data_IF_644872302918
#
_entry.id   IF_644872302918
#
_cell.length_a   1.000
_cell.length_b   1.000
_cell.length_c   1.000
_cell.angle_alpha   90.00
_cell.angle_beta   90.00
_cell.angle_gamma   90.00
#
_symmetry.space_group_name_H-M   'P 1'
#
loop_
_entity.id
_entity.type
_entity.pdbx_description
1 polymer ?
#
# COMPACT_ATOMS: atom_id res chain seq x y z
N UNK A 1 18.64 -4.19 -13.60
CA UNK A 1 17.46 -3.88 -14.05
C UNK A 1 16.87 -2.73 -13.05
N UNK A 2 16.76 -2.03 -13.50
CA UNK A 2 16.67 -0.78 -12.00
C UNK A 2 15.00 -1.03 -12.06
N UNK A 3 14.66 -0.90 -10.99
CA UNK A 3 13.20 -1.45 -10.27
C UNK A 3 12.38 0.43 -10.25
N UNK A 4 11.91 0.42 -11.42
CA UNK A 4 10.66 1.57 -11.64
C UNK A 4 11.36 2.53 -12.48
N UNK A 5 11.08 2.21 -14.08
CA UNK A 5 10.81 3.60 -15.07
C UNK A 5 9.79 4.12 -14.66
N UNK A 6 10.09 5.25 -14.04
CA UNK A 6 8.64 6.20 -13.55
C UNK A 6 9.66 7.62 -12.68
N UNK A 7 10.18 7.79 -13.24
CA UNK A 7 11.12 8.81 -12.62
C UNK A 7 10.65 10.37 -11.87
N UNK A 8 9.65 10.45 -11.14
CA UNK A 8 9.27 11.66 -10.33
C UNK A 8 8.53 11.31 -9.26
N UNK A 9 8.84 12.10 -8.26
CA UNK A 9 8.26 12.43 -6.62
C UNK A 9 6.46 11.93 -6.90
N UNK A 10 6.10 12.28 -7.65
CA UNK A 10 4.59 12.42 -7.83
C UNK A 10 4.05 11.58 -9.10
N UNK A 11 5.02 10.56 -9.55
CA UNK A 11 4.44 9.79 -10.92
C UNK A 11 3.72 8.98 -10.09
N UNK A 12 2.35 8.61 -10.69
CA UNK A 12 0.97 7.93 -10.15
C UNK A 12 1.22 6.52 -10.99
N UNK A 13 2.07 6.67 -11.88
CA UNK A 13 2.18 5.30 -12.94
C UNK A 13 3.19 4.12 -12.54
N UNK A 14 2.45 3.17 -12.64
CA UNK A 14 3.58 1.79 -12.40
C UNK A 14 3.32 1.19 -13.74
N UNK A 15 4.82 1.06 -14.53
CA UNK A 15 4.71 0.39 -15.44
C UNK A 15 5.40 -1.00 -15.25
N UNK A 16 5.61 -1.50 -13.56
CA UNK A 16 6.33 -3.16 -13.09
C UNK A 16 6.00 -3.27 -11.73
N UNK A 17 5.20 -4.43 -11.67
CA UNK A 17 5.28 -4.52 -9.93
C UNK A 17 5.90 -5.81 -9.91
N UNK A 18 6.11 -5.57 -8.52
CA UNK A 18 7.36 -6.67 -7.90
C UNK A 18 6.56 -8.04 -8.05
N UNK A 19 7.49 -8.91 -8.51
CA UNK A 19 6.64 -10.71 -8.52
C UNK A 19 6.69 -10.75 -6.90
N UNK A 20 5.95 -10.87 -6.40
CA UNK A 20 5.13 -11.69 -5.24
C UNK A 20 4.83 -12.91 -4.78
N UNK A 21 5.00 -13.98 -4.55
CA UNK A 21 4.08 -15.18 -4.54
C UNK A 21 3.12 -15.12 -3.42
N UNK A 22 1.83 -14.89 -3.83
CA UNK A 22 0.86 -14.96 -2.33
C UNK A 22 -0.02 -15.95 -2.24
N UNK A 23 -0.35 -16.01 -1.25
CA UNK A 23 -1.32 -17.41 -1.00
C UNK A 23 -2.64 -17.14 -1.03
N UNK A 24 -3.68 -18.12 -1.60
CA UNK A 24 -5.14 -17.96 -2.03
C UNK A 24 -5.61 -18.13 -0.60
N UNK A 25 -5.34 -17.51 0.25
CA UNK A 25 -5.81 -17.17 1.53
C UNK A 25 -5.97 -15.80 1.89
N UNK A 26 -7.22 -14.83 2.85
CA UNK A 26 -6.48 -14.05 3.82
C UNK A 26 -5.30 -13.77 4.14
N UNK A 27 -5.21 -12.64 4.16
CA UNK A 27 -3.50 -12.61 5.44
C UNK A 27 -3.25 -10.87 5.29
N UNK A 28 -2.01 -10.79 5.84
CA UNK A 28 -1.27 -9.61 5.68
C UNK A 28 0.31 -10.01 4.90
N UNK A 29 0.76 -9.13 4.63
CA UNK A 29 2.13 -8.81 4.00
C UNK A 29 2.50 -7.64 4.31
N UNK A 30 3.40 -7.78 5.41
CA UNK A 30 4.33 -7.05 6.32
C UNK A 30 5.21 -6.78 5.64
N UNK A 31 5.71 -5.55 5.59
CA UNK A 31 6.87 -5.15 4.51
C UNK A 31 7.55 -4.40 5.50
N UNK A 32 9.38 -4.67 5.61
CA UNK A 32 10.36 -3.71 5.95
C UNK A 32 10.41 -2.78 5.08
N UNK A 33 11.45 -2.44 5.70
CA UNK A 33 12.24 -0.70 4.99
C UNK A 33 13.01 -2.00 3.41
N UNK A 34 12.52 -1.06 2.49
CA UNK A 34 13.98 -1.71 1.90
C UNK A 34 15.42 -1.74 2.04
N UNK A 35 15.84 -2.95 1.95
CA UNK A 35 17.23 -3.11 1.88
C UNK A 35 17.86 -3.37 0.57
N UNK A 36 19.40 -2.60 0.44
CA UNK A 36 20.36 -2.62 -0.55
C UNK A 36 20.43 -3.59 -0.59
N UNK A 37 20.45 -4.40 -1.57
CA UNK A 37 21.48 -5.44 -1.97
C UNK A 37 22.17 -5.53 -3.21
N UNK A 38 23.59 -5.94 -2.39
CA UNK A 38 24.60 -5.37 -2.99
C UNK A 38 25.28 -6.25 -4.24
N UNK A 39 24.87 -7.33 -4.10
CA UNK A 39 25.11 -8.24 -5.26
C UNK A 39 23.91 -8.29 -6.82
N UNK A 40 22.66 -7.63 -5.84
CA UNK A 40 21.45 -7.76 -7.21
C UNK A 40 21.82 -6.43 -8.05
N UNK A 41 22.20 -5.13 -6.71
CA UNK A 41 22.94 -3.57 -7.23
C UNK A 41 21.16 -2.91 -7.40
N UNK A 42 20.35 -3.86 -6.42
CA UNK A 42 18.99 -3.03 -6.60
C UNK A 42 18.29 -3.44 -4.94
N UNK A 43 17.73 -2.57 -5.07
CA UNK A 43 16.56 -2.69 -3.39
C UNK A 43 16.02 -4.02 -3.40
N UNK A 44 16.00 -4.64 -2.32
CA UNK A 44 15.16 -5.74 -2.09
C UNK A 44 14.40 -5.72 -0.77
N UNK A 45 12.87 -5.62 -1.12
CA UNK A 45 11.83 -5.77 -0.29
C UNK A 45 11.42 -6.93 0.10
N UNK A 46 11.78 -7.16 1.56
CA UNK A 46 11.28 -8.18 2.72
C UNK A 46 9.84 -8.14 2.85
N UNK A 47 8.94 -8.79 2.58
CA UNK A 47 7.59 -9.18 3.12
C UNK A 47 7.68 -10.14 3.62
N UNK A 48 6.48 -10.31 4.66
CA UNK A 48 6.76 -11.46 5.50
C UNK A 48 4.81 -11.54 5.04
N UNK A 49 4.70 -12.73 5.00
CA UNK A 49 3.02 -13.20 5.02
C UNK A 49 2.42 -13.53 6.20
N UNK A 50 1.39 -13.16 6.99
CA UNK A 50 0.84 -13.86 7.92
C UNK A 50 -0.34 -13.72 7.80
N UNK A 51 -1.15 -15.64 7.72
CA UNK A 51 -2.79 -15.64 7.73
C UNK A 51 -2.77 -15.21 8.60
N UNK A 52 -4.16 -14.65 8.10
CA UNK A 52 -4.97 -13.65 9.50
C UNK A 52 -6.74 -13.94 8.78
N UNK A 53 -7.28 -14.59 10.07
CA UNK A 53 -9.03 -14.61 9.65
C UNK A 53 -9.94 -13.48 8.98
N UNK A 54 -10.34 -13.21 8.32
CA UNK A 54 -11.01 -12.25 7.44
C UNK A 54 -11.99 -11.22 8.22
N UNK A 55 -12.56 -11.42 9.32
CA UNK A 55 -12.70 -10.73 10.50
C UNK A 55 -12.04 -9.61 11.18
N UNK A 56 -11.01 -9.82 11.17
CA UNK A 56 -9.64 -9.28 11.79
C UNK A 56 -8.61 -8.56 11.27
N UNK A 57 -9.00 -8.89 10.21
CA UNK A 57 -7.71 -8.59 9.03
C UNK A 57 -7.36 -7.29 9.14
N UNK A 58 -8.02 -5.95 9.25
CA UNK A 58 -7.76 -4.75 9.61
C UNK A 58 -7.11 -4.31 10.91
N UNK A 59 -8.28 -4.69 11.56
CA UNK A 59 -7.00 -5.08 13.39
C UNK A 59 -5.97 -5.42 13.50
N UNK A 60 -5.90 -6.77 13.08
CA UNK A 60 -4.31 -6.90 12.72
C UNK A 60 -3.40 -6.49 11.83
N UNK A 61 -3.89 -5.91 11.31
CA UNK A 61 -2.79 -4.81 10.10
C UNK A 61 -2.22 -3.78 10.82
N UNK A 62 -2.99 -3.38 11.96
CA UNK A 62 -2.81 -2.16 12.76
C UNK A 62 -1.87 -2.52 14.00
N UNK A 63 -1.99 -3.96 14.31
CA UNK A 63 -1.12 -4.63 15.35
C UNK A 63 0.11 -4.52 14.55
N UNK A 64 0.05 -5.51 13.43
CA UNK A 64 1.10 -5.84 12.75
C UNK A 64 2.73 -4.17 12.11
N UNK A 65 1.93 -2.99 11.69
CA UNK A 65 1.65 -1.99 11.63
C UNK A 65 2.77 -1.14 12.73
N UNK A 66 2.51 -1.16 14.01
CA UNK A 66 3.06 -0.73 15.71
C UNK A 66 4.61 -1.28 15.71
N UNK A 67 4.59 -3.00 14.93
CA UNK A 67 5.86 -3.26 15.01
C UNK A 67 7.31 -2.43 14.83
N UNK A 68 8.68 -2.22 15.47
CA UNK A 68 9.54 -1.88 14.98
C UNK A 68 10.06 -2.34 13.48
N UNK A 69 10.27 -1.41 12.98
CA UNK A 69 11.25 -1.78 11.56
C UNK A 69 9.58 -2.33 10.16
N UNK A 70 8.45 -2.30 11.18
CA UNK A 70 7.38 -2.51 9.74
C UNK A 70 7.19 -0.72 8.68
N UNK A 71 7.64 -0.93 7.57
CA UNK A 71 6.90 0.45 6.54
C UNK A 71 5.95 0.36 6.40
N UNK A 72 5.02 -0.68 5.50
CA UNK A 72 3.50 -1.09 5.62
C UNK A 72 3.85 -2.33 5.78
N UNK A 73 1.94 -2.43 6.06
CA UNK A 73 1.05 -3.23 6.13
C UNK A 73 0.21 -3.91 4.78
N UNK A 74 -0.23 -4.80 4.13
CA UNK A 74 -0.83 -4.52 3.47
C UNK A 74 -1.99 -5.97 3.51
N UNK A 75 -3.31 -5.29 3.57
CA UNK A 75 -4.21 -6.40 3.45
C UNK A 75 -4.50 -7.07 2.41
N UNK A 76 -4.33 -8.59 2.79
CA UNK A 76 -4.55 -9.77 1.41
C UNK A 76 -5.64 -10.21 1.55
N UNK A 77 -6.66 -9.99 0.48
CA UNK A 77 -7.48 -10.76 0.88
C UNK A 77 -7.51 -12.03 -0.41
N UNK A 78 -7.48 -13.44 0.12
CA UNK A 78 -7.37 -14.31 -0.50
C UNK A 78 -8.60 -14.42 -1.95
N UNK A 79 -7.89 -14.23 -3.13
CA UNK A 79 -9.00 -13.61 -4.51
C UNK A 79 -7.95 -13.72 -5.69
N UNK A 80 -8.23 -13.93 -6.97
CA UNK A 80 -7.04 -14.07 -8.08
C UNK A 80 -7.26 -12.61 -8.10
N UNK A 81 -7.33 -11.67 -8.05
CA UNK A 81 -6.58 -10.13 -8.05
C UNK A 81 -5.32 -9.94 -7.05
N UNK A 82 -3.90 -10.65 -7.24
CA UNK A 82 -3.39 -10.85 -6.72
C UNK A 82 -2.26 -9.14 -7.26
N UNK A 83 -2.93 -8.92 -8.40
CA UNK A 83 -2.07 -7.63 -8.95
C UNK A 83 -2.59 -6.24 -7.86
N UNK A 84 -3.79 -6.54 -7.63
CA UNK A 84 -4.12 -5.61 -5.85
C UNK A 84 -3.82 -5.11 -4.96
N UNK A 85 -3.51 -5.98 -4.41
CA UNK A 85 -2.36 -6.69 -3.24
C UNK A 85 -0.37 -6.22 -3.45
N UNK A 86 0.01 -6.65 -4.66
CA UNK A 86 1.11 -6.07 -5.26
C UNK A 86 1.35 -4.24 -5.21
N UNK A 87 0.16 -3.82 -6.07
CA UNK A 87 0.44 -2.65 -6.48
C UNK A 87 0.09 -1.95 -5.17
N UNK A 88 -0.49 -2.14 -3.84
CA UNK A 88 -0.94 -1.88 -2.56
C UNK A 88 0.69 -1.70 -1.90
N UNK A 89 1.41 -2.95 -2.10
CA UNK A 89 2.35 -3.13 -1.41
C UNK A 89 3.67 -1.83 -1.79
N UNK A 90 3.51 -1.64 -3.36
CA UNK A 90 4.10 -0.25 -4.20
C UNK A 90 4.04 0.72 -3.69
N UNK A 91 3.23 1.11 -3.58
CA UNK A 91 2.09 2.04 -3.25
C UNK A 91 2.94 2.53 -1.84
N UNK A 92 2.54 1.54 -0.91
CA UNK A 92 2.29 1.42 0.44
C UNK A 92 3.99 1.96 0.71
N UNK A 93 5.13 1.28 0.22
CA UNK A 93 6.77 1.71 0.64
C UNK A 93 6.54 2.89 -0.24
N UNK A 94 6.54 3.61 -1.23
CA UNK A 94 6.55 4.89 -1.94
C UNK A 94 5.71 5.88 -0.91
N UNK A 95 4.83 5.87 -0.53
CA UNK A 95 4.02 6.49 0.51
C UNK A 95 4.84 6.39 1.71
N UNK A 96 5.07 5.83 2.21
CA UNK A 96 6.21 5.53 3.70
C UNK A 96 7.08 6.07 3.83
N UNK A 97 7.82 6.41 3.01
CA UNK A 97 9.27 7.30 2.48
C UNK A 97 8.66 8.29 1.92
N UNK A 98 7.97 8.56 1.34
CA UNK A 98 7.60 10.06 0.91
C UNK A 98 7.20 10.75 2.50
N UNK A 99 6.57 10.31 2.73
CA UNK A 99 5.85 10.71 3.97
C UNK A 99 6.71 10.62 5.16
N UNK A 100 8.19 9.94 5.42
CA UNK A 100 8.99 10.06 6.62
C UNK A 100 8.09 9.04 7.57
N UNK A 101 6.69 8.49 7.30
CA UNK A 101 5.81 7.40 8.03
C UNK A 101 6.30 5.83 8.20
N UNK A 102 6.21 5.37 9.28
CA UNK A 102 6.29 3.71 8.82
C UNK A 102 4.81 3.25 9.47
N UNK A 103 4.94 2.04 9.07
CA UNK A 103 3.53 1.31 10.03
C UNK A 103 2.23 1.92 9.20
N UNK A 104 2.42 2.05 7.54
CA UNK A 104 1.09 2.36 6.92
C UNK A 104 0.08 0.78 6.47
N UNK A 105 -1.37 1.52 7.12
CA UNK A 105 -2.18 0.04 6.29
C UNK A 105 -2.25 0.10 5.19
N UNK A 106 -2.66 -0.55 4.47
CA UNK A 106 -2.97 -0.23 2.89
C UNK A 106 -4.06 -1.58 2.63
N UNK A 107 -4.93 -1.20 1.94
CA UNK A 107 -5.41 -2.15 1.06
C UNK A 107 -6.21 -2.19 -0.52
N UNK A 108 -5.91 -2.86 -1.33
CA UNK A 108 -5.91 -3.33 -3.23
C UNK A 108 -7.13 -3.35 -3.26
N UNK A 109 -7.84 -2.66 -4.40
CA UNK A 109 -9.16 -3.23 -4.89
C UNK A 109 -10.31 -2.86 -4.40
N UNK A 110 -11.12 -3.35 -4.26
CA UNK A 110 -12.47 -3.45 -3.30
C UNK A 110 -12.23 -3.43 -1.71
N UNK A 111 -13.10 -2.79 -0.94
CA UNK A 111 -12.98 -2.75 0.65
C UNK A 111 -14.56 -3.69 0.63
N UNK A 112 -15.44 -4.49 0.19
CA UNK A 112 -15.84 -5.17 0.45
C UNK A 112 -15.70 -6.07 1.46
N UNK A 113 -16.93 -5.91 2.44
CA UNK A 113 -16.95 -6.98 3.60
C UNK A 113 -15.77 -6.29 4.50
N UNK A 114 -15.04 -5.64 4.54
CA UNK A 114 -13.56 -5.09 5.41
C UNK A 114 -14.35 -3.76 6.05
N UNK A 115 -15.48 -2.76 5.68
CA UNK A 115 -15.90 -1.89 6.65
C UNK A 115 -16.56 -2.04 7.96
N UNK A 116 -17.19 -2.97 8.47
CA UNK A 116 -16.93 -2.97 9.97
C UNK A 116 -15.80 -3.50 10.45
N UNK A 117 -14.84 -3.22 10.20
CA UNK A 117 -13.44 -3.94 11.06
C UNK A 117 -12.60 -2.35 11.10
N UNK A 118 -13.30 -1.29 10.36
CA UNK A 118 -12.54 -0.05 10.09
C UNK A 118 -12.16 0.79 12.01
N UNK A 119 -13.52 0.14 12.74
CA UNK A 119 -13.41 1.37 14.08
C UNK A 119 -13.11 2.31 14.35
N UNK A 120 -13.32 3.23 13.15
CA UNK A 120 -13.45 4.62 13.34
C UNK A 120 -12.00 5.30 12.67
N UNK A 121 -11.46 4.24 12.19
CA UNK A 121 -10.32 4.63 10.81
C UNK A 121 -11.22 5.21 10.03
N UNK A 122 -10.07 5.93 8.95
CA UNK A 122 -10.47 6.81 7.93
C UNK A 122 -9.91 6.53 6.33
N UNK A 123 -10.69 6.27 5.36
CA UNK A 123 -10.04 5.71 4.05
C UNK A 123 -9.51 7.04 3.54
N UNK A 124 -8.37 6.86 2.54
CA UNK A 124 -8.21 7.73 1.58
C UNK A 124 -7.54 6.77 0.56
N UNK A 125 -8.34 7.20 -0.71
CA UNK A 125 -7.94 6.33 -1.69
C UNK A 125 -6.68 7.29 -2.66
N UNK A 126 -6.22 6.71 -2.59
CA UNK A 126 -4.88 6.97 -4.30
C UNK A 126 -5.53 6.26 -5.56
N UNK A 127 -5.40 6.76 -6.48
CA UNK A 127 -5.73 6.65 -8.13
C UNK A 127 -4.42 6.65 -8.06
N UNK A 128 -4.26 5.87 -8.84
CA UNK A 128 -2.34 5.30 -9.78
C UNK A 128 -2.83 4.91 -10.93
N UNK A 129 -2.17 4.71 -11.84
CA UNK A 129 -2.01 4.14 -13.04
C UNK A 129 -1.23 3.02 -13.22
N UNK A 130 -1.25 1.92 -13.70
CA UNK A 130 -0.82 0.73 -14.09
C UNK A 130 -0.60 0.22 -15.43
N UNK A 131 0.66 0.46 -16.16
CA UNK A 131 0.14 -0.04 -17.33
C UNK A 131 0.09 -1.35 -17.66
N UNK A 132 -0.82 -1.95 -18.30
CA UNK A 132 -1.79 -3.04 -19.64
C UNK A 132 -1.15 -3.17 -20.96
N UNK A 133 -0.98 -4.02 -21.34
CA UNK A 133 -0.20 -4.57 -22.78
C UNK A 133 -0.86 -3.47 -23.13
N UNK A 134 0.44 -3.45 -24.53
CA UNK A 134 0.00 -2.35 -25.54
C UNK A 134 0.15 -1.42 -25.10
N UNK A 135 0.64 -0.82 -24.31
CA UNK A 135 0.70 1.24 -24.07
C UNK A 135 -0.52 1.32 -23.58
N UNK A 136 -1.60 0.68 -22.82
CA UNK A 136 -2.57 1.13 -22.21
C UNK A 136 -2.31 1.23 -20.65
N UNK A 137 -2.70 2.33 -20.44
CA UNK A 137 -2.81 2.71 -18.48
C UNK A 137 -4.27 2.47 -17.99
N UNK A 138 -3.93 1.61 -17.37
CA UNK A 138 -5.17 1.59 -16.72
C UNK A 138 -5.29 1.99 -15.06
N UNK A 139 -6.15 2.69 -15.16
CA UNK A 139 -6.87 3.49 -13.78
C UNK A 139 -7.35 2.21 -12.42
N UNK A 140 -6.06 2.79 -11.25
CA UNK A 140 -6.89 1.31 -10.44
C UNK A 140 -6.64 2.23 -9.09
N UNK A 141 -7.28 1.64 -7.87
CA UNK A 141 -7.45 2.24 -6.84
C UNK A 141 -6.83 1.46 -5.83
N UNK A 142 -5.57 2.38 -5.13
CA UNK A 142 -5.36 1.52 -3.59
C UNK A 142 -5.72 2.16 -2.18
N UNK A 143 -6.62 1.79 -1.14
CA UNK A 143 -6.71 2.39 -0.30
C UNK A 143 -5.77 2.44 0.88
N UNK A 144 -5.60 3.69 1.61
CA UNK A 144 -4.85 3.79 2.50
C UNK A 144 -5.87 3.57 4.21
N UNK A 145 -5.85 2.96 5.19
CA UNK A 145 -6.50 2.86 6.19
C UNK A 145 -5.64 3.60 6.93
N UNK A 146 -6.22 4.78 7.92
CA UNK A 146 -5.56 5.65 8.38
C UNK A 146 -5.84 5.69 9.54
N UNK A 147 -4.90 5.74 10.65
CA UNK A 147 -5.51 6.15 12.31
C UNK A 147 -5.94 7.54 12.22
N UNK A 148 -7.04 8.36 13.23
CA UNK A 148 -7.37 9.28 13.21
C UNK A 148 -6.48 10.41 13.38
N UNK A 149 -5.80 10.41 13.96
CA UNK A 149 -4.20 11.32 14.07
C UNK A 149 -3.54 11.31 12.90
N UNK A 150 -3.31 10.41 12.02
CA UNK A 150 -2.90 10.20 10.64
C UNK A 150 -3.51 11.05 9.58
N UNK A 151 -5.06 10.85 9.73
CA UNK A 151 -5.82 11.34 8.92
C UNK A 151 -5.66 13.07 9.25
N UNK A 152 -5.80 13.07 10.21
CA UNK A 152 -5.87 14.85 10.59
C UNK A 152 -4.77 15.36 10.00
N UNK A 153 -3.36 14.93 10.26
CA UNK A 153 -2.32 15.42 9.67
C UNK A 153 -1.92 15.77 8.05
N UNK A 154 -2.93 14.55 7.26
CA UNK A 154 -3.32 14.58 5.78
C UNK A 154 -4.18 15.82 5.31
N UNK A 155 -4.98 15.66 6.36
CA UNK A 155 -5.64 16.72 5.72
C UNK A 155 -5.35 18.28 5.66
N UNK A 156 -4.61 18.26 6.93
CA UNK A 156 -3.55 19.80 7.17
C UNK A 156 -2.69 19.74 6.27
N UNK A 157 -2.46 18.88 5.99
CA UNK A 157 -1.09 19.02 4.82
C UNK A 157 -1.79 19.21 3.67
N UNK A 158 -2.81 18.98 3.14
CA UNK A 158 -3.51 19.41 1.86
C UNK A 158 -4.40 20.69 2.25
N UNK A 159 -4.20 20.80 3.02
CA UNK A 159 -5.23 22.71 3.33
C UNK A 159 -4.19 23.78 2.91
N UNK A 160 -3.27 23.13 3.61
CA UNK A 160 -1.47 24.05 3.68
C UNK A 160 -1.08 24.21 1.77
N UNK A 161 -1.09 23.06 1.38
CA UNK A 161 -1.07 22.93 -0.50
C UNK A 161 -1.77 23.55 -1.13
N UNK A 162 -3.15 24.01 -0.66
CA UNK A 162 -4.78 24.50 -1.36
C UNK A 162 -5.14 23.30 -2.36
N UNK A 163 -5.12 22.03 -1.80
CA UNK A 163 -5.22 20.84 -2.32
C UNK A 163 -6.51 20.23 -2.70
N UNK A 164 -7.24 21.49 -1.74
CA UNK A 164 -8.71 20.95 -1.28
C UNK A 164 -9.31 20.60 -2.92
N UNK A 165 -9.99 20.21 -3.11
CA UNK A 165 -10.92 19.38 -4.14
C UNK A 165 -12.04 20.16 -3.96
N UNK A 166 -12.53 20.81 -4.04
CA UNK A 166 -14.04 21.68 -4.22
C UNK A 166 -14.67 20.36 -4.48
N UNK A 167 -15.75 19.87 -3.65
CA UNK A 167 -16.50 18.53 -3.68
C UNK A 167 -17.71 19.42 -4.82
#
# INVERSE_FOLDING_TARGET
MSLLEGDGPDDVRYRWLPEVVLPDVDGLLVCAEPAWDGQARRPRIEADFWTVAAGVLVEAAFGAAGRPGVMAVVVHRGSRDLVASRLAMVVGLRLAVRSARRGLVLCGGSLDGLDATFQGRRLVAHEVLVWDSGDVWVSRRVWEVMAADRYEQWKSRRQVLGLERRS
#
